data_IF_360641171666
#
_entry.id   IF_360641171666
#
_cell.length_a   1.000
_cell.length_b   1.000
_cell.length_c   1.000
_cell.angle_alpha   90.00
_cell.angle_beta   90.00
_cell.angle_gamma   90.00
#
_symmetry.space_group_name_H-M   'P 1'
#
loop_
_entity.id
_entity.type
_entity.pdbx_description
1 polymer ?
#
# COMPACT_ATOMS: atom_id res chain seq x y z
N UNK A 1 5.01 9.28 -25.97
CA UNK A 1 5.05 8.45 -25.04
C UNK A 1 4.13 8.56 -24.00
N UNK A 2 3.85 7.87 -23.82
CA UNK A 2 2.37 7.79 -23.06
C UNK A 2 2.31 7.88 -21.56
N UNK A 3 1.89 8.37 -20.82
CA UNK A 3 1.82 8.85 -19.27
C UNK A 3 1.26 7.67 -18.26
N UNK A 4 2.23 6.43 -18.79
CA UNK A 4 2.75 5.23 -17.95
C UNK A 4 2.87 5.75 -16.25
N UNK A 5 4.13 6.54 -15.99
CA UNK A 5 3.96 6.40 -14.85
C UNK A 5 3.15 7.78 -14.15
N UNK A 6 1.95 8.05 -14.61
CA UNK A 6 0.82 8.51 -13.95
C UNK A 6 0.19 7.50 -13.02
N UNK A 7 -0.15 6.32 -13.26
CA UNK A 7 -1.31 4.84 -13.80
C UNK A 7 -1.36 4.79 -11.91
N UNK A 8 -0.48 4.46 -11.30
CA UNK A 8 -0.47 4.19 -10.00
C UNK A 8 0.01 4.93 -9.47
N UNK A 9 0.20 6.44 -9.06
CA UNK A 9 0.84 7.13 -8.12
C UNK A 9 0.09 7.50 -7.17
N UNK A 10 -1.20 7.73 -6.85
CA UNK A 10 -2.03 7.92 -6.13
C UNK A 10 -1.98 6.47 -4.95
N UNK A 11 -2.05 5.07 -5.55
CA UNK A 11 -1.84 3.81 -4.89
C UNK A 11 -0.61 3.59 -4.45
N UNK A 12 0.59 4.12 -5.04
CA UNK A 12 1.93 4.08 -4.66
C UNK A 12 2.20 5.04 -3.33
N UNK A 13 1.29 6.26 -3.34
CA UNK A 13 1.65 7.35 -2.41
C UNK A 13 1.05 6.81 -1.31
N UNK A 14 -0.05 6.19 -1.40
CA UNK A 14 -1.03 5.43 -0.31
C UNK A 14 -0.31 4.59 0.68
N UNK A 15 0.90 3.52 -0.06
CA UNK A 15 1.36 2.44 0.23
C UNK A 15 2.49 3.11 0.60
N UNK A 16 3.42 3.99 0.50
CA UNK A 16 4.17 4.87 0.90
C UNK A 16 4.00 4.99 2.35
N UNK A 17 2.81 6.10 2.17
CA UNK A 17 2.33 6.31 4.36
C UNK A 17 2.07 5.00 4.80
N UNK A 18 1.54 4.02 4.18
CA UNK A 18 1.65 2.70 5.66
C UNK A 18 2.84 2.44 5.39
N UNK A 19 4.00 2.11 4.28
CA UNK A 19 5.35 2.09 4.99
C UNK A 19 6.06 2.95 5.70
N UNK A 20 5.95 3.90 5.94
CA UNK A 20 6.14 4.84 6.93
C UNK A 20 5.57 4.55 8.40
N UNK A 21 4.34 4.37 7.96
CA UNK A 21 4.02 4.31 9.37
C UNK A 21 4.43 2.79 9.87
N UNK A 22 4.33 1.85 9.30
CA UNK A 22 5.38 0.79 9.93
C UNK A 22 6.72 0.68 10.41
N UNK A 23 6.99 2.15 9.71
CA UNK A 23 8.71 2.20 10.27
C UNK A 23 8.43 2.97 11.47
N UNK A 24 7.40 4.05 11.74
CA UNK A 24 7.22 4.79 12.55
C UNK A 24 6.96 3.81 13.84
N UNK A 25 5.83 2.49 13.58
CA UNK A 25 5.88 1.72 14.59
C UNK A 25 6.68 1.10 15.14
N UNK A 26 7.54 0.53 14.65
CA UNK A 26 8.67 -0.28 15.14
C UNK A 26 9.63 0.59 15.94
N UNK A 27 9.85 2.10 15.31
CA UNK A 27 10.39 2.88 16.19
C UNK A 27 9.84 3.23 17.33
N UNK A 28 8.51 3.19 17.94
CA UNK A 28 7.93 3.81 19.02
C UNK A 28 7.53 2.84 19.86
N UNK A 29 7.36 1.45 19.43
CA UNK A 29 7.54 0.63 20.32
C UNK A 29 8.86 -0.34 21.37
N UNK A 30 9.42 0.46 20.88
CA UNK A 30 11.45 0.22 21.69
C UNK A 30 12.02 -1.21 21.19
N UNK A 31 12.12 -1.43 19.62
CA UNK A 31 12.71 -1.89 19.13
C UNK A 31 12.46 -3.42 19.58
N UNK A 32 11.54 -4.23 20.08
CA UNK A 32 10.92 -5.80 20.38
C UNK A 32 11.91 -6.21 18.82
N UNK A 33 11.33 -7.92 19.08
CA UNK A 33 11.40 -8.75 17.96
C UNK A 33 10.53 -8.32 16.83
N UNK A 34 9.09 -7.94 17.28
CA UNK A 34 8.01 -7.77 16.81
C UNK A 34 8.40 -6.41 15.37
N UNK A 35 9.17 -5.75 16.22
CA UNK A 35 9.76 -4.52 15.23
C UNK A 35 10.74 -4.47 13.96
N UNK A 36 11.20 -5.17 14.66
CA UNK A 36 11.84 -6.00 12.85
C UNK A 36 11.48 -5.87 11.89
N UNK A 37 10.21 -7.11 11.96
CA UNK A 37 8.87 -7.27 11.24
C UNK A 37 8.52 -6.11 10.72
N UNK A 38 7.62 -5.54 11.53
CA UNK A 38 7.11 -3.86 10.91
C UNK A 38 7.96 -3.16 10.15
N UNK A 39 9.90 -3.31 10.52
CA UNK A 39 10.42 -2.46 9.93
C UNK A 39 10.91 -3.16 8.30
N UNK A 40 10.69 -4.33 8.59
CA UNK A 40 10.82 -5.31 7.47
C UNK A 40 10.01 -5.03 6.58
N UNK A 41 9.04 -5.29 6.66
CA UNK A 41 7.69 -4.37 5.55
C UNK A 41 7.04 -3.35 5.42
N UNK A 42 7.84 -1.99 6.12
CA UNK A 42 8.16 -0.57 5.97
C UNK A 42 9.02 -0.86 4.80
N UNK A 43 10.25 -0.74 4.67
CA UNK A 43 11.10 -0.69 3.84
C UNK A 43 10.81 -1.89 2.64
N UNK A 44 10.27 -3.10 2.64
CA UNK A 44 9.52 -3.56 1.46
C UNK A 44 7.96 -2.86 1.11
N UNK A 45 7.13 -1.99 1.18
CA UNK A 45 6.38 -1.45 0.84
C UNK A 45 6.81 -0.03 0.99
N UNK A 46 7.91 0.34 0.92
CA UNK A 46 8.66 1.56 0.03
C UNK A 46 9.19 1.24 -1.40
N UNK A 47 10.00 0.23 -1.25
CA UNK A 47 10.66 -0.54 -2.34
C UNK A 47 9.00 -1.00 -3.16
N UNK A 48 8.27 -1.52 -2.92
CA UNK A 48 7.09 -1.84 -3.71
C UNK A 48 6.26 -0.29 -4.34
N UNK A 49 6.32 0.55 -3.43
CA UNK A 49 5.65 1.69 -4.12
C UNK A 49 6.37 2.15 -5.66
N UNK A 50 7.78 2.29 -4.94
CA UNK A 50 8.84 2.52 -5.97
C UNK A 50 8.65 1.91 -7.36
N UNK A 51 8.42 0.16 -7.17
CA UNK A 51 8.69 -0.73 -8.08
C UNK A 51 7.20 -0.40 -9.34
N UNK A 52 6.20 0.12 -8.27
CA UNK A 52 5.06 0.35 -8.72
C UNK A 52 4.63 1.13 -9.99
N UNK A 53 5.87 2.39 -9.63
CA UNK A 53 5.93 3.57 -10.43
C UNK A 53 6.29 3.51 -11.53
N UNK A 54 6.79 1.91 -11.84
CA UNK A 54 7.30 1.63 -13.57
C UNK A 54 6.21 1.05 -14.20
N UNK A 55 4.71 1.16 -13.44
CA UNK A 55 4.06 0.88 -14.31
C UNK A 55 3.41 -0.68 -14.71
N UNK A 56 4.13 -1.66 -13.99
CA UNK A 56 4.32 -2.96 -14.31
C UNK A 56 2.90 -3.57 -13.38
N UNK A 57 1.84 -4.04 -14.54
CA UNK A 57 0.15 -4.57 -13.46
C UNK A 57 0.59 -5.46 -12.78
N UNK A 58 1.80 -6.55 -12.79
CA UNK A 58 1.98 -7.85 -12.21
C UNK A 58 2.27 -7.32 -10.53
N UNK A 59 2.94 -5.91 -10.91
CA UNK A 59 3.18 -5.47 -9.09
C UNK A 59 1.99 -5.30 -8.47
N UNK A 60 1.48 -4.43 -9.12
CA UNK A 60 -0.19 -3.95 -8.69
C UNK A 60 -0.91 -5.05 -8.30
N UNK A 61 -0.98 -6.19 -8.72
CA UNK A 61 -1.49 -7.24 -7.88
C UNK A 61 -0.90 -8.07 -6.89
N UNK A 62 0.39 -8.52 -6.65
CA UNK A 62 1.54 -8.55 -5.34
C UNK A 62 0.67 -7.13 -4.50
N UNK A 63 1.04 -6.49 -4.88
CA UNK A 63 0.70 -4.88 -3.82
C UNK A 63 -0.81 -4.97 -3.01
N UNK A 64 -1.41 -4.90 -4.31
CA UNK A 64 -3.22 -5.15 -3.68
C UNK A 64 -3.20 -6.30 -2.28
N UNK A 65 -2.96 -7.61 -3.01
CA UNK A 65 -2.77 -9.13 -1.75
C UNK A 65 -2.10 -8.27 -0.60
N UNK A 66 -0.89 -7.99 -0.79
CA UNK A 66 -0.49 -7.44 0.67
C UNK A 66 -0.94 -6.10 1.33
N UNK A 67 -1.46 -5.35 0.49
CA UNK A 67 -2.49 -4.10 1.54
C UNK A 67 -3.94 -4.68 1.77
N UNK A 68 -4.44 -5.93 1.25
CA UNK A 68 -4.85 -7.04 1.87
C UNK A 68 -4.34 -7.52 3.54
N UNK A 69 -3.36 -8.05 3.23
CA UNK A 69 -3.07 -9.09 4.20
C UNK A 69 -2.66 -7.62 5.07
N UNK A 70 -1.57 -6.68 5.22
CA UNK A 70 -1.24 -5.66 6.02
C UNK A 70 -2.80 -5.26 6.60
N UNK A 71 -3.77 -4.89 6.14
CA UNK A 71 -4.99 -4.61 6.71
C UNK A 71 -5.41 -4.86 7.62
N UNK A 72 -5.82 -6.73 7.55
CA UNK A 72 -6.23 -7.57 8.49
C UNK A 72 -5.33 -7.86 9.43
N UNK A 73 -3.87 -7.98 9.07
CA UNK A 73 -2.83 -8.24 10.58
C UNK A 73 -2.81 -6.52 11.22
N UNK A 74 -2.99 -5.52 10.46
CA UNK A 74 -3.40 -4.43 11.54
C UNK A 74 -4.20 -4.29 12.23
N UNK A 75 -5.35 -4.70 11.93
CA UNK A 75 -6.59 -4.76 12.63
C UNK A 75 -6.74 -5.98 13.50
N UNK A 76 -6.32 -6.83 13.71
CA UNK A 76 -6.02 -8.17 14.64
C UNK A 76 -4.90 -7.49 16.03
N UNK A 77 -3.48 -6.86 15.75
CA UNK A 77 -2.66 -6.46 16.50
C UNK A 77 -3.47 -4.96 17.20
N UNK A 78 -4.62 -4.17 16.47
CA UNK A 78 -5.10 -3.24 17.01
C UNK A 78 -5.42 -3.15 18.51
N UNK A 79 -6.51 -4.13 19.12
CA UNK A 79 -7.06 -4.11 20.10
C UNK A 79 -6.02 -4.29 21.12
N UNK A 80 -5.12 -4.85 21.35
CA UNK A 80 -3.89 -4.95 22.69
C UNK A 80 -3.32 -3.63 22.46
N UNK A 81 -3.42 -3.15 22.02
CA UNK A 81 -2.59 -1.23 21.88
C UNK A 81 -3.17 0.04 22.07
N UNK A 82 -2.86 1.01 23.16
CA UNK A 82 -3.23 1.98 23.21
C UNK A 82 -3.04 2.91 23.02
N UNK A 83 -3.45 4.18 23.36
CA UNK A 83 -2.39 5.18 22.85
C UNK A 83 -2.31 6.09 21.42
N UNK A 84 -1.09 6.23 21.50
CA UNK A 84 -0.12 6.59 20.05
C UNK A 84 0.10 5.27 19.20
N UNK A 85 0.08 4.31 19.75
CA UNK A 85 0.39 3.08 19.24
C UNK A 85 -0.95 2.73 18.25
N UNK A 86 -1.82 2.66 18.76
CA UNK A 86 -3.18 2.55 18.65
C UNK A 86 -3.69 3.36 17.06
N UNK A 87 -3.36 4.59 17.35
CA UNK A 87 -3.46 5.45 15.99
C UNK A 87 -2.53 5.15 15.12
N UNK A 88 -1.60 4.84 15.07
CA UNK A 88 -0.46 4.67 14.22
C UNK A 88 -1.17 3.49 13.19
N UNK A 89 -2.30 2.16 14.06
CA UNK A 89 -2.44 0.89 13.48
C UNK A 89 -3.65 1.72 13.15
N UNK A 90 -4.23 2.35 12.72
CA UNK A 90 -5.72 3.02 12.39
C UNK A 90 -4.94 3.76 11.23
N UNK A 91 -3.68 4.15 11.51
CA UNK A 91 -3.35 4.76 10.07
C UNK A 91 -2.80 3.97 8.69
N UNK A 92 -2.41 3.21 9.35
CA UNK A 92 -1.88 2.07 8.70
C UNK A 92 -3.07 1.38 8.46
N UNK A 93 -4.10 0.77 8.65
CA UNK A 93 -5.15 0.50 8.01
C UNK A 93 -6.18 1.17 7.10
N UNK A 94 -6.68 2.70 7.12
CA UNK A 94 -6.39 3.44 6.45
C UNK A 94 -6.05 3.57 5.18
N UNK A 95 -4.51 3.34 5.27
CA UNK A 95 -3.59 3.62 3.97
C UNK A 95 -3.30 2.44 3.21
N UNK A 96 -3.81 1.18 3.63
CA UNK A 96 -3.91 -0.02 3.01
C UNK A 96 -5.10 -0.08 2.44
N UNK A 97 -5.89 0.09 3.52
CA UNK A 97 -7.50 -0.24 2.49
C UNK A 97 -7.34 0.92 1.26
N UNK A 98 -6.89 2.46 1.73
CA UNK A 98 -7.13 3.77 0.15
C UNK A 98 -6.00 2.69 -0.98
N UNK A 99 -5.36 2.66 -0.46
CA UNK A 99 -4.41 1.57 -1.55
C UNK A 99 -5.06 0.12 -2.07
N UNK A 100 -5.49 -0.62 -1.68
CA UNK A 100 -5.96 -1.47 -2.20
C UNK A 100 -7.29 -1.34 -3.07
N UNK A 101 -8.06 -0.15 -2.73
CA UNK A 101 -8.93 0.15 -3.24
C UNK A 101 -8.70 1.25 -4.43
N UNK A 102 -7.62 2.08 -4.72
CA UNK A 102 -7.60 2.60 -5.88
C UNK A 102 -6.78 1.70 -6.30
N UNK A 103 -6.29 0.36 -6.39
CA UNK A 103 -5.31 -0.98 -7.02
C UNK A 103 -6.76 -1.51 -7.84
N UNK A 104 -7.50 -1.81 -7.08
CA UNK A 104 -8.71 -2.49 -7.23
C UNK A 104 -9.33 -1.61 -8.39
N UNK A 105 -9.58 -0.63 -8.53
CA UNK A 105 -10.57 0.18 -9.74
C UNK A 105 -9.29 -0.11 -10.58
N UNK A 106 -8.09 0.45 -10.63
CA UNK A 106 -6.98 0.38 -12.05
C UNK A 106 -7.13 -0.63 -11.94
N UNK A 107 -6.95 -1.89 -11.88
CA UNK A 107 -6.85 -3.42 -12.02
C UNK A 107 -8.25 -3.64 -13.04
N UNK A 108 -9.20 -3.73 -12.58
CA UNK A 108 -10.22 -3.99 -12.87
C UNK A 108 -11.31 -2.91 -13.67
N UNK A 109 -10.70 -1.76 -14.11
CA UNK A 109 -11.16 -0.19 -15.01
C UNK A 109 -10.32 -0.99 -16.45
N UNK A 110 -11.93 -1.50 -17.36
CA UNK A 110 -11.85 -2.29 -18.53
C UNK A 110 -11.33 -1.03 -19.24
N UNK A 111 -10.25 -1.56 -20.59
CA UNK A 111 -9.97 -0.59 -21.45
C UNK A 111 -10.71 -0.13 -21.87
N UNK A 112 -11.67 0.83 -22.35
CA UNK A 112 -12.42 1.29 -23.58
C UNK A 112 -11.52 0.82 -24.90
N UNK A 113 -11.83 0.27 -25.52
CA UNK A 113 -10.98 0.17 -27.03
C UNK A 113 -11.60 1.70 -28.00
N UNK A 114 -10.92 2.35 -27.91
CA UNK A 114 -10.77 3.34 -28.88
C UNK A 114 -11.29 2.98 -30.26
N UNK A 115 -12.87 2.81 -30.52
CA UNK A 115 -13.28 2.41 -31.80
C UNK A 115 -12.81 3.58 -32.87
N UNK A 116 -11.60 3.44 -33.31
CA UNK A 116 -11.09 4.07 -34.51
C UNK A 116 -11.92 4.01 -35.40
N UNK A 117 -13.22 5.27 -36.13
CA UNK A 117 -13.70 5.24 -36.66
C UNK A 117 -13.05 5.74 -38.41
N UNK A 118 -11.90 4.77 -38.83
CA UNK A 118 -11.88 4.96 -39.86
C UNK A 118 -12.90 5.51 -40.88
N UNK A 119 -13.34 6.75 -41.22
CA UNK A 119 -14.44 7.30 -42.17
C UNK A 119 -13.47 8.03 -43.15
#
# INVERSE_FOLDING_TARGET
MDNAPRRYQLASLFLSISGIAHIVISGLSGLQITDAVFLGIGVAYLLLAYLMQAGRRWIAYFVFIFMLIGAVGAYMMMPTESGIIQMAYQVIIAADIACAFMLFILLWRRKNPVVLNNG
#
